data_IF_906127718413
#
_entry.id   IF_906127718413
#
_cell.length_a   1.000
_cell.length_b   1.000
_cell.length_c   1.000
_cell.angle_alpha   90.00
_cell.angle_beta   90.00
_cell.angle_gamma   90.00
#
_symmetry.space_group_name_H-M   'P 1'
#
loop_
_entity.id
_entity.type
_entity.pdbx_description
1 polymer ?
#
# COMPACT_ATOMS: atom_id res chain seq x y z
N UNK A 1 10.43 -61.33 43.07
CA UNK A 1 10.77 -59.86 43.38
C UNK A 1 10.50 -59.53 41.57
N UNK A 2 9.88 -58.23 41.94
CA UNK A 2 9.57 -57.76 40.53
C UNK A 2 10.29 -56.40 39.92
N UNK A 3 10.77 -56.49 38.71
CA UNK A 3 11.27 -55.47 38.24
C UNK A 3 9.98 -54.40 37.53
N UNK A 4 10.34 -53.39 37.94
CA UNK A 4 9.32 -52.18 37.59
C UNK A 4 10.10 -51.43 36.53
N UNK A 5 9.29 -51.82 35.54
CA UNK A 5 9.58 -50.94 34.49
C UNK A 5 8.67 -49.15 34.05
N UNK A 6 9.96 -47.97 34.35
CA UNK A 6 8.99 -47.22 33.79
C UNK A 6 8.85 -46.40 32.50
N UNK A 7 8.05 -46.28 32.18
CA UNK A 7 7.78 -45.73 30.55
C UNK A 7 8.14 -44.16 30.83
N UNK A 8 9.12 -43.98 30.04
CA UNK A 8 8.76 -41.98 29.64
C UNK A 8 8.14 -41.81 28.69
N UNK A 9 7.23 -41.21 29.08
CA UNK A 9 6.64 -40.08 28.14
C UNK A 9 7.06 -39.09 27.70
N UNK A 10 7.11 -38.98 26.16
CA UNK A 10 7.58 -37.83 25.50
C UNK A 10 6.35 -36.91 24.90
N UNK A 11 6.00 -35.76 25.57
CA UNK A 11 5.01 -34.65 25.33
C UNK A 11 5.81 -33.88 24.21
N UNK A 12 5.94 -34.21 23.48
CA UNK A 12 6.08 -33.52 22.10
C UNK A 12 4.96 -31.96 22.22
N UNK A 13 5.48 -31.28 22.71
CA UNK A 13 4.87 -29.51 22.72
C UNK A 13 5.34 -28.90 21.03
N UNK A 14 4.36 -28.72 20.20
CA UNK A 14 4.18 -28.06 19.36
C UNK A 14 5.19 -26.38 19.95
N UNK A 15 5.87 -26.01 19.66
CA UNK A 15 6.19 -24.87 19.67
C UNK A 15 5.73 -24.03 18.87
N UNK A 16 4.57 -23.18 18.65
CA UNK A 16 4.13 -21.96 18.06
C UNK A 16 5.30 -20.42 17.98
N UNK A 17 6.13 -20.71 16.84
CA UNK A 17 6.85 -19.48 16.91
C UNK A 17 5.72 -18.24 16.10
N UNK A 18 5.45 -17.60 17.81
CA UNK A 18 5.24 -16.23 17.49
C UNK A 18 6.36 -15.41 17.39
N UNK A 19 6.61 -14.94 16.03
CA UNK A 19 7.26 -14.19 16.07
C UNK A 19 7.45 -12.93 16.98
N UNK A 20 8.32 -12.63 17.83
CA UNK A 20 7.99 -11.67 18.86
C UNK A 20 8.60 -10.14 17.92
N UNK A 21 7.37 -9.44 17.69
CA UNK A 21 7.78 -8.38 16.76
C UNK A 21 8.62 -7.70 17.11
N UNK A 22 9.92 -7.30 16.53
CA UNK A 22 11.33 -6.65 17.17
C UNK A 22 10.50 -5.20 17.54
N UNK A 23 11.02 -4.76 18.59
CA UNK A 23 10.77 -3.38 18.66
C UNK A 23 11.40 -2.22 17.83
N UNK A 24 10.74 -2.20 16.72
CA UNK A 24 11.05 -0.83 15.55
C UNK A 24 10.11 0.14 16.68
N UNK A 25 10.49 0.82 16.86
CA UNK A 25 10.24 2.54 17.66
C UNK A 25 9.04 3.25 16.36
N UNK A 26 8.25 2.03 15.76
CA UNK A 26 7.72 2.25 14.69
C UNK A 26 5.57 2.32 15.30
N UNK A 27 5.47 3.54 15.41
CA UNK A 27 4.24 3.67 16.42
C UNK A 27 2.81 3.57 15.19
N UNK A 28 3.10 3.38 13.65
CA UNK A 28 2.02 3.23 12.67
C UNK A 28 0.93 2.29 13.09
N UNK A 29 1.19 1.30 13.02
CA UNK A 29 0.29 0.24 13.65
C UNK A 29 -0.43 0.27 15.09
N UNK A 30 0.25 1.07 15.77
CA UNK A 30 -0.34 1.51 17.17
C UNK A 30 -1.57 2.50 16.96
N UNK A 31 -1.03 3.56 16.19
CA UNK A 31 -1.86 4.74 15.85
C UNK A 31 -3.35 4.00 15.18
N UNK A 32 -2.80 3.15 13.94
CA UNK A 32 -4.46 2.50 13.56
C UNK A 32 -4.93 1.88 14.17
N UNK A 33 -4.85 1.01 15.12
CA UNK A 33 -5.30 0.39 16.52
C UNK A 33 -6.01 1.31 17.24
N UNK A 34 -5.39 2.09 17.75
CA UNK A 34 -6.21 3.14 18.49
C UNK A 34 -7.34 3.89 17.64
N UNK A 35 -6.86 4.42 16.70
CA UNK A 35 -8.15 5.17 16.17
C UNK A 35 -9.29 4.35 15.63
N UNK A 36 -9.02 3.36 15.13
CA UNK A 36 -9.88 2.25 14.54
C UNK A 36 -10.72 2.30 15.67
N UNK A 37 -9.89 1.89 17.48
CA UNK A 37 -10.28 1.54 18.17
C UNK A 37 -11.95 2.74 18.67
N UNK A 38 -11.50 3.93 18.69
CA UNK A 38 -12.24 5.10 18.67
C UNK A 38 -13.41 5.33 17.78
N UNK A 39 -12.97 4.62 16.14
CA UNK A 39 -13.87 5.43 15.22
C UNK A 39 -14.83 4.45 15.41
N UNK A 40 -14.98 2.71 16.10
CA UNK A 40 -15.90 2.00 15.98
C UNK A 40 -16.79 2.08 17.48
N UNK A 41 -16.17 2.77 18.21
CA UNK A 41 -16.62 3.34 19.70
C UNK A 41 -17.73 4.93 19.63
N UNK A 42 -17.36 5.72 19.00
CA UNK A 42 -17.48 6.75 18.51
C UNK A 42 -18.49 7.40 17.98
N UNK A 43 -18.54 6.57 16.29
CA UNK A 43 -19.05 6.73 14.74
C UNK A 43 -20.67 6.33 14.91
N UNK A 44 -21.35 7.54 15.15
CA UNK A 44 -22.53 6.62 15.12
C UNK A 44 -23.30 8.25 14.09
N UNK A 45 -24.17 7.54 13.17
CA UNK A 45 -25.20 8.54 12.20
C UNK A 45 -26.60 8.10 12.08
N UNK A 46 -27.37 9.07 12.11
CA UNK A 46 -28.81 8.61 11.88
C UNK A 46 -28.75 8.59 10.38
N UNK A 47 -29.52 7.61 9.66
CA UNK A 47 -29.61 7.77 8.18
C UNK A 47 -30.74 8.70 7.94
N UNK A 48 -30.64 9.56 6.72
CA UNK A 48 -31.48 10.41 5.96
C UNK A 48 -32.81 9.89 5.79
N UNK A 49 -33.89 10.57 6.43
CA UNK A 49 -35.47 10.34 6.60
C UNK A 49 -35.91 9.06 6.88
N UNK A 50 -35.07 8.39 8.37
CA UNK A 50 -35.25 7.41 9.32
C UNK A 50 -34.67 7.89 10.77
N UNK A 51 -35.39 7.34 11.13
CA UNK A 51 -35.09 7.07 12.40
C UNK A 51 -33.92 5.81 13.19
N UNK A 52 -33.39 5.05 11.92
CA UNK A 52 -32.17 4.30 11.92
C UNK A 52 -30.65 5.02 12.65
N UNK A 53 -30.70 4.65 13.83
CA UNK A 53 -28.60 5.06 13.80
C UNK A 53 -28.04 3.98 13.26
N UNK A 54 -27.10 4.19 12.10
CA UNK A 54 -26.26 3.13 11.99
C UNK A 54 -24.86 3.45 12.48
N UNK A 55 -23.77 2.34 12.69
CA UNK A 55 -22.50 2.33 12.74
C UNK A 55 -21.83 1.60 11.72
N UNK A 56 -20.53 1.94 11.57
CA UNK A 56 -19.88 1.45 10.62
C UNK A 56 -19.67 -0.22 11.62
N UNK A 57 -20.08 -0.97 10.29
CA UNK A 57 -19.96 -2.73 10.71
C UNK A 57 -18.69 -2.85 10.28
N UNK A 58 -17.71 -2.24 9.10
CA UNK A 58 -16.20 -3.02 8.98
C UNK A 58 -15.49 -1.19 8.86
N UNK A 59 -14.23 -1.41 9.01
CA UNK A 59 -13.50 -0.14 9.02
C UNK A 59 -11.80 -1.18 7.98
N UNK A 60 -11.34 -0.26 7.40
CA UNK A 60 -10.51 -1.17 7.02
C UNK A 60 -9.43 0.72 7.20
N UNK A 61 -8.01 0.50 7.39
CA UNK A 61 -7.25 1.22 6.77
C UNK A 61 -6.20 0.74 6.26
N UNK A 62 -5.53 1.86 4.91
CA UNK A 62 -4.48 1.10 4.34
C UNK A 62 -3.41 2.36 4.57
N UNK A 63 -1.99 2.00 4.45
CA UNK A 63 -1.15 2.81 4.94
C UNK A 63 0.18 2.67 3.20
N UNK A 64 0.29 3.34 2.32
CA UNK A 64 1.46 3.50 1.83
C UNK A 64 2.51 4.16 2.24
N UNK A 65 3.34 4.01 2.53
CA UNK A 65 5.29 4.50 2.51
C UNK A 65 5.86 4.38 1.59
N UNK A 66 6.23 5.06 1.10
CA UNK A 66 7.01 5.13 -0.71
C UNK A 66 8.47 6.09 -0.24
N UNK A 67 9.13 5.27 -0.91
CA UNK A 67 10.60 6.38 -0.69
C UNK A 67 10.93 5.68 -2.12
N UNK A 68 10.87 6.68 -3.10
CA UNK A 68 11.71 6.79 -4.36
C UNK A 68 12.94 7.40 -4.51
N UNK A 69 13.86 6.70 -5.45
CA UNK A 69 15.01 7.52 -5.81
C UNK A 69 15.59 7.35 -7.42
N UNK A 70 15.10 8.16 -7.88
CA UNK A 70 15.81 8.34 -9.60
C UNK A 70 16.70 8.97 -10.00
N UNK A 71 17.36 8.37 -10.51
CA UNK A 71 18.88 8.71 -11.36
C UNK A 71 18.67 8.36 -12.78
N UNK A 72 18.72 10.06 -12.91
CA UNK A 72 18.83 9.75 -14.62
C UNK A 72 20.43 10.52 -15.22
N UNK A 73 20.52 9.68 -16.49
CA UNK A 73 21.96 10.19 -16.69
C UNK A 73 22.06 10.36 -18.60
N UNK A 74 22.45 11.17 -19.24
CA UNK A 74 23.10 11.01 -20.45
C UNK A 74 24.19 11.76 -20.68
N UNK A 75 24.78 10.61 -22.24
CA UNK A 75 26.01 10.59 -22.55
C UNK A 75 26.90 10.73 -21.25
N UNK A 76 26.66 10.41 -20.21
CA UNK A 76 27.63 10.69 -19.08
C UNK A 76 27.79 12.15 -18.36
N UNK A 77 26.89 12.55 -18.48
CA UNK A 77 26.60 13.65 -18.01
C UNK A 77 25.52 13.70 -16.99
N UNK A 78 25.12 13.80 -15.66
CA UNK A 78 23.79 13.61 -14.54
C UNK A 78 22.46 15.20 -15.16
N UNK A 79 22.05 14.01 -15.44
CA UNK A 79 20.61 15.29 -15.66
C UNK A 79 19.68 15.27 -14.44
N UNK A 80 19.17 14.28 -13.94
CA UNK A 80 19.17 14.53 -12.37
C UNK A 80 19.12 13.22 -11.21
N UNK A 81 18.97 13.55 -9.99
CA UNK A 81 19.04 12.63 -9.23
C UNK A 81 18.25 12.86 -8.02
N UNK A 82 17.20 12.56 -7.81
CA UNK A 82 15.91 13.10 -6.80
C UNK A 82 15.43 11.73 -6.03
N UNK A 83 15.45 12.04 -4.84
CA UNK A 83 14.74 11.54 -3.75
C UNK A 83 13.19 11.40 -3.01
N UNK A 84 12.55 10.88 -3.47
CA UNK A 84 10.71 11.58 -3.39
C UNK A 84 10.29 10.54 -1.87
N UNK A 85 9.51 11.31 -0.53
CA UNK A 85 9.08 10.34 -0.04
C UNK A 85 7.91 10.76 0.37
N UNK A 86 7.38 9.94 -0.12
CA UNK A 86 5.26 10.22 -0.01
C UNK A 86 4.60 9.25 1.26
N UNK A 87 3.59 9.30 1.40
CA UNK A 87 2.75 8.69 2.28
C UNK A 87 1.56 8.96 1.88
N UNK A 88 0.99 7.39 1.47
CA UNK A 88 -0.56 7.56 1.40
C UNK A 88 -1.49 6.95 2.23
N UNK A 89 -2.34 7.39 2.69
CA UNK A 89 -3.77 7.18 3.25
C UNK A 89 -4.68 6.65 2.59
N UNK A 90 -5.49 5.56 2.48
CA UNK A 90 -6.82 5.07 2.44
C UNK A 90 -7.55 4.10 3.29
N UNK A 91 -8.81 4.22 3.62
CA UNK A 91 -9.88 4.37 4.54
C UNK A 91 -10.96 3.91 3.81
N UNK A 92 -11.56 2.85 4.33
CA UNK A 92 -12.79 2.57 4.00
C UNK A 92 -13.59 2.42 5.26
N UNK A 93 -14.71 2.34 5.46
CA UNK A 93 -15.91 2.13 6.00
C UNK A 93 -17.25 1.02 5.67
N UNK A 94 -17.81 0.37 6.24
CA UNK A 94 -18.86 -0.03 5.38
C UNK A 94 -19.95 -0.10 6.53
N UNK A 95 -21.22 0.47 6.02
CA UNK A 95 -22.58 0.44 6.73
C UNK A 95 -23.30 -0.74 5.99
N UNK A 96 -24.42 -1.30 7.47
CA UNK A 96 -24.94 -2.66 6.98
C UNK A 96 -24.33 -3.82 7.80
N UNK A 97 -24.32 -4.64 6.62
CA UNK A 97 -24.11 -6.14 7.48
C UNK A 97 -23.67 -7.23 5.89
N UNK A 98 -22.89 -8.53 6.12
CA UNK A 98 -22.82 -9.46 5.46
C UNK A 98 -23.31 -9.34 3.71
N UNK A 99 -24.74 -9.32 4.14
CA UNK A 99 -25.58 -9.57 3.23
C UNK A 99 -26.26 -8.40 2.25
N UNK A 100 -26.02 -7.03 3.32
CA UNK A 100 -26.23 -6.34 2.19
C UNK A 100 -25.76 -4.93 3.25
N UNK A 101 -24.62 -4.18 2.24
CA UNK A 101 -23.85 -2.91 2.85
C UNK A 101 -23.81 -1.89 2.14
N UNK A 102 -23.33 -1.10 2.23
CA UNK A 102 -22.90 0.19 1.46
C UNK A 102 -22.01 0.13 0.30
N UNK A 103 -21.41 -1.26 -0.14
CA UNK A 103 -20.18 -1.73 -1.51
C UNK A 103 -21.40 -2.01 -2.19
N UNK A 104 -20.37 -1.94 -3.70
CA UNK A 104 -20.88 -2.66 -5.24
C UNK A 104 -22.08 -2.33 -5.32
N UNK A 105 -22.20 -0.37 -5.05
CA UNK A 105 -23.20 0.99 -5.62
C UNK A 105 -22.61 1.71 -6.39
N UNK A 106 -23.13 1.86 -7.32
CA UNK A 106 -22.68 3.47 -7.68
C UNK A 106 -23.70 3.69 -8.22
N UNK A 107 -24.34 5.30 -7.35
CA UNK A 107 -24.91 6.33 -8.05
C UNK A 107 -24.29 7.65 -9.13
N UNK A 108 -24.98 8.20 -9.04
CA UNK A 108 -24.08 9.08 -10.43
C UNK A 108 -24.37 10.91 -9.64
N UNK A 109 -24.47 10.71 -8.56
CA UNK A 109 -24.33 11.31 -7.70
C UNK A 109 -23.68 10.71 -6.27
N UNK A 110 -22.47 10.79 -6.42
CA UNK A 110 -21.41 9.74 -5.34
C UNK A 110 -21.04 11.42 -4.56
N UNK A 111 -21.56 11.62 -3.23
CA UNK A 111 -21.00 12.15 -2.34
C UNK A 111 -19.69 12.48 -2.14
N UNK A 112 -18.55 13.15 -2.68
CA UNK A 112 -17.42 13.35 -2.37
C UNK A 112 -17.10 14.44 -1.76
N UNK A 113 -16.80 14.20 -0.14
CA UNK A 113 -16.67 15.30 0.68
C UNK A 113 -15.55 15.54 -0.49
N UNK A 114 -14.87 16.62 0.49
CA UNK A 114 -13.85 17.47 -0.19
C UNK A 114 -12.82 17.26 0.22
N UNK A 115 -12.10 16.64 1.01
CA UNK A 115 -10.91 15.85 0.85
C UNK A 115 -10.74 14.33 0.41
N UNK A 116 -12.06 13.52 0.54
CA UNK A 116 -12.19 12.01 0.25
C UNK A 116 -11.98 11.53 1.38
N UNK A 117 -11.80 9.78 1.28
CA UNK A 117 -11.33 9.12 2.28
C UNK A 117 -9.95 8.73 1.62
N UNK A 118 -9.08 9.39 0.42
CA UNK A 118 -7.57 8.97 0.37
C UNK A 118 -6.76 10.43 0.57
N UNK A 119 -6.04 10.22 1.20
CA UNK A 119 -4.96 11.36 0.99
C UNK A 119 -4.11 10.77 0.88
N UNK A 120 -2.63 11.93 0.97
CA UNK A 120 -1.05 11.80 1.50
C UNK A 120 -1.48 12.33 3.20
N UNK A 121 -0.43 12.00 3.55
CA UNK A 121 -0.08 11.96 5.37
C UNK A 121 1.48 12.35 5.35
N UNK A 122 1.60 13.13 6.81
CA UNK A 122 2.82 12.99 7.11
C UNK A 122 3.76 12.34 7.12
N UNK A 123 5.09 12.19 6.23
CA UNK A 123 6.01 10.94 6.13
C UNK A 123 6.67 11.00 7.27
N UNK A 124 7.05 11.68 8.64
CA UNK A 124 7.55 11.62 9.74
C UNK A 124 7.07 10.25 11.05
N UNK A 125 5.84 9.85 10.38
CA UNK A 125 5.05 8.81 11.02
C UNK A 125 4.94 9.15 12.73
N UNK A 126 4.50 10.30 12.66
CA UNK A 126 4.00 10.72 14.43
C UNK A 126 2.86 10.37 14.34
N UNK A 127 2.40 10.17 16.08
CA UNK A 127 1.48 9.29 16.02
C UNK A 127 0.11 10.03 15.94
N UNK A 128 0.15 11.31 16.59
CA UNK A 128 -1.41 12.10 16.64
C UNK A 128 -1.31 12.23 15.74
N UNK A 129 -0.75 12.97 14.69
CA UNK A 129 -1.05 13.17 13.71
C UNK A 129 -1.82 12.46 12.46
N UNK A 130 -0.67 10.81 12.74
CA UNK A 130 -1.53 9.90 11.68
C UNK A 130 -3.19 9.72 12.16
N UNK A 131 -3.08 9.95 13.68
CA UNK A 131 -5.03 9.58 14.16
C UNK A 131 -6.00 10.36 13.97
N UNK A 132 -4.87 11.53 14.00
CA UNK A 132 -5.58 12.77 13.28
C UNK A 132 -6.70 12.42 11.83
N UNK A 133 -5.64 12.62 11.06
CA UNK A 133 -5.95 11.97 9.99
C UNK A 133 -6.40 11.16 9.26
N UNK A 134 -6.89 10.17 10.31
CA UNK A 134 -7.30 8.83 10.20
C UNK A 134 -8.62 8.23 10.77
N UNK A 135 -9.11 9.66 11.91
CA UNK A 135 -9.96 10.17 12.07
C UNK A 135 -11.31 11.03 10.95
N UNK A 136 -10.18 11.95 10.74
CA UNK A 136 -10.96 12.70 9.60
C UNK A 136 -11.61 12.24 8.49
N UNK A 137 -10.86 11.09 7.81
CA UNK A 137 -10.66 10.16 7.09
C UNK A 137 -11.81 9.44 7.15
N UNK A 138 -11.94 8.79 8.49
CA UNK A 138 -12.47 7.58 9.16
C UNK A 138 -13.97 8.18 8.89
N UNK A 139 -14.47 9.33 9.74
CA UNK A 139 -15.42 10.13 9.55
C UNK A 139 -16.20 10.49 8.12
N UNK A 140 -15.35 11.12 7.13
CA UNK A 140 -15.81 11.51 5.62
C UNK A 140 -16.14 9.61 4.99
N UNK A 141 -15.53 9.04 5.31
CA UNK A 141 -15.70 7.06 4.51
C UNK A 141 -17.16 7.03 5.36
N UNK A 142 -17.47 7.18 6.56
CA UNK A 142 -18.33 6.49 7.36
C UNK A 142 -19.72 7.23 6.35
N UNK A 143 -19.88 8.94 6.58
CA UNK A 143 -21.19 9.86 5.89
C UNK A 143 -20.98 9.34 4.50
N UNK A 144 -20.06 8.87 3.55
CA UNK A 144 -20.02 8.44 2.48
C UNK A 144 -20.99 7.25 2.43
N UNK A 145 -20.11 5.98 3.19
CA UNK A 145 -20.98 4.76 3.55
C UNK A 145 -22.17 4.66 3.87
N UNK A 146 -23.00 5.58 4.44
CA UNK A 146 -24.21 6.22 5.05
C UNK A 146 -25.47 6.30 3.87
N UNK A 147 -24.39 7.62 2.97
CA UNK A 147 -25.61 7.87 2.08
C UNK A 147 -25.48 6.97 1.23
N UNK A 148 -24.66 6.30 0.61
CA UNK A 148 -24.23 5.32 -0.18
C UNK A 148 -25.14 3.67 -0.05
N UNK A 149 -25.50 3.81 1.17
CA UNK A 149 -26.09 2.51 1.86
C UNK A 149 -27.64 3.16 1.83
N UNK A 150 -27.90 4.40 1.75
CA UNK A 150 -29.47 4.50 1.62
C UNK A 150 -30.21 4.69 0.69
N UNK A 151 -28.96 5.03 -0.37
CA UNK A 151 -29.67 5.07 -1.80
C UNK A 151 -29.51 3.73 -2.22
N UNK A 152 -28.47 2.68 -2.14
CA UNK A 152 -28.83 1.48 -2.05
C UNK A 152 -29.90 0.63 -1.69
N UNK A 153 -29.98 0.68 -0.69
CA UNK A 153 -31.47 0.56 -0.19
C UNK A 153 -32.86 0.64 -0.64
N UNK A 154 -32.87 2.05 -1.21
CA UNK A 154 -33.81 2.73 -1.76
C UNK A 154 -34.19 2.42 -3.51
N UNK A 155 -32.62 1.63 -4.03
CA UNK A 155 -32.91 1.35 -4.87
C UNK A 155 -33.17 0.15 -5.21
N UNK A 156 -32.81 -0.99 -3.99
CA UNK A 156 -33.43 -2.80 -4.23
C UNK A 156 -34.43 -2.60 -3.58
N UNK A 157 -35.15 -1.73 -2.81
CA UNK A 157 -36.65 -1.81 -2.42
C UNK A 157 -37.53 -1.96 -4.13
N UNK A 158 -37.41 -1.23 -4.77
CA UNK A 158 -38.25 -1.01 -6.08
C UNK A 158 -38.04 -2.05 -6.90
N UNK A 159 -36.79 -2.69 -6.85
CA UNK A 159 -36.68 -4.15 -7.65
C UNK A 159 -38.13 -5.25 -7.69
N UNK A 160 -38.09 -5.66 -8.23
CA UNK A 160 -39.15 -6.67 -8.04
C UNK A 160 -38.58 -8.40 -7.84
N UNK A 161 -37.22 -8.50 -8.23
CA UNK A 161 -36.26 -9.85 -7.24
C UNK A 161 -35.35 -8.93 -7.12
N UNK A 162 -34.51 -9.24 -5.80
CA UNK A 162 -33.19 -8.90 -5.02
C UNK A 162 -32.65 -9.78 -5.31
N UNK A 163 -31.37 -9.53 -5.52
CA UNK A 163 -29.97 -10.66 -5.54
C UNK A 163 -29.96 -11.40 -4.37
N UNK A 164 -29.65 -12.40 -4.39
CA UNK A 164 -29.30 -13.26 -2.94
C UNK A 164 -27.96 -13.73 -2.61
N UNK A 165 -26.75 -12.92 -3.57
CA UNK A 165 -25.42 -12.78 -3.42
C UNK A 165 -25.22 -11.85 -2.12
N UNK A 166 -24.06 -12.39 -1.10
CA UNK A 166 -23.93 -11.25 -0.58
C UNK A 166 -23.30 -10.09 -0.79
N UNK A 167 -23.36 -9.04 -0.04
CA UNK A 167 -22.61 -8.24 -0.51
C UNK A 167 -20.75 -8.46 -0.07
N UNK A 168 -20.41 -9.00 0.93
CA UNK A 168 -19.02 -8.84 1.19
C UNK A 168 -18.90 -10.77 2.09
N UNK A 169 -17.99 -10.85 1.75
CA UNK A 169 -17.58 -12.29 2.49
C UNK A 169 -16.42 -12.37 3.45
N UNK A 170 -17.03 -12.98 4.68
CA UNK A 170 -16.23 -13.44 5.93
C UNK A 170 -15.07 -14.16 5.56
N UNK A 171 -13.65 -13.55 6.14
CA UNK A 171 -12.25 -14.25 5.84
C UNK A 171 -11.51 -14.55 7.68
N UNK A 172 -10.96 -15.47 7.26
CA UNK A 172 -10.25 -15.63 8.74
C UNK A 172 -9.07 -14.27 8.76
N UNK A 173 -9.31 -13.57 9.82
CA UNK A 173 -8.26 -12.98 10.01
C UNK A 173 -6.06 -12.94 9.79
N UNK A 174 -5.44 -11.95 9.03
CA UNK A 174 -4.39 -12.54 8.83
C UNK A 174 -3.35 -11.86 9.41
N UNK A 175 -2.31 -12.49 10.12
CA UNK A 175 -1.59 -11.44 11.09
C UNK A 175 0.06 -11.56 10.23
N UNK A 176 0.39 -10.56 9.62
CA UNK A 176 1.57 -10.35 9.54
C UNK A 176 2.47 -9.56 9.57
N UNK A 177 3.21 -8.81 10.52
CA UNK A 177 4.27 -8.06 10.99
C UNK A 177 5.64 -8.52 10.60
N UNK A 178 6.15 -7.83 9.63
CA UNK A 178 7.56 -7.94 9.14
C UNK A 178 8.53 -6.67 10.00
N UNK A 179 9.30 -6.58 10.64
CA UNK A 179 10.32 -5.64 10.57
C UNK A 179 10.38 -4.66 9.63
N UNK A 180 10.16 -3.60 10.27
CA UNK A 180 10.27 -2.09 9.64
C UNK A 180 12.17 -2.53 8.66
N UNK A 181 11.53 -2.11 7.48
CA UNK A 181 12.80 -2.50 6.74
C UNK A 181 13.66 -1.14 5.76
N UNK A 182 14.58 -0.05 6.51
CA UNK A 182 14.91 1.22 6.10
C UNK A 182 15.49 1.37 4.58
N UNK A 183 15.58 1.72 3.60
CA UNK A 183 16.29 1.68 2.83
C UNK A 183 17.83 1.72 2.65
N UNK A 184 18.92 0.82 2.26
CA UNK A 184 19.76 2.06 1.92
C UNK A 184 20.27 1.94 0.88
N UNK A 185 20.26 3.29 0.65
CA UNK A 185 20.80 3.85 -1.07
C UNK A 185 22.10 4.30 -0.79
N UNK A 186 23.03 3.84 -0.01
CA UNK A 186 24.71 4.29 -0.04
C UNK A 186 25.66 3.17 -0.35
N UNK A 187 24.75 1.59 -0.23
CA UNK A 187 25.00 0.22 -0.84
C UNK A 187 26.19 0.44 -2.18
N UNK A 188 25.67 1.35 -2.90
CA UNK A 188 26.26 1.77 -4.31
C UNK A 188 26.16 3.43 -5.07
N UNK A 189 27.23 3.60 -5.67
CA UNK A 189 27.44 5.22 -6.33
C UNK A 189 26.84 5.02 -7.47
N UNK A 190 24.97 5.10 -7.12
CA UNK A 190 24.02 5.10 -7.89
C UNK A 190 24.52 6.56 -9.10
N UNK A 191 24.72 6.96 -9.10
CA UNK A 191 25.40 8.18 -9.65
C UNK A 191 26.14 8.46 -10.74
N UNK A 192 27.66 7.76 -10.07
CA UNK A 192 28.63 7.28 -10.66
C UNK A 192 28.24 6.10 -11.81
N UNK A 193 27.59 5.14 -11.45
CA UNK A 193 27.11 4.35 -12.25
C UNK A 193 26.01 4.49 -13.55
N UNK A 194 25.12 5.55 -13.37
CA UNK A 194 24.28 6.09 -14.57
C UNK A 194 25.18 7.22 -15.46
N UNK A 195 26.55 7.81 -15.03
CA UNK A 195 27.35 8.05 -16.12
C UNK A 195 28.08 7.08 -16.61
N UNK A 196 28.95 5.97 -16.13
CA UNK A 196 29.25 5.49 -16.65
C UNK A 196 28.97 4.49 -17.79
N UNK A 197 27.31 4.31 -17.57
CA UNK A 197 26.43 3.41 -18.26
C UNK A 197 25.98 4.53 -19.15
N UNK A 198 25.54 5.52 -18.93
CA UNK A 198 25.55 6.56 -20.23
C UNK A 198 26.86 7.34 -21.29
N UNK A 199 27.82 6.78 -20.70
CA UNK A 199 29.24 7.62 -21.15
C UNK A 199 29.44 6.82 -22.51
N UNK A 200 29.05 4.92 -22.50
CA UNK A 200 29.19 4.14 -23.38
C UNK A 200 28.48 4.63 -24.56
N UNK A 201 27.16 5.46 -24.90
CA UNK A 201 26.66 5.68 -26.14
C UNK A 201 27.19 6.91 -26.58
N UNK A 202 28.42 7.65 -26.23
CA UNK A 202 29.53 8.63 -26.59
C UNK A 202 29.89 8.21 -28.07
N UNK A 203 30.43 6.54 -27.55
CA UNK A 203 31.22 6.12 -29.06
C UNK A 203 30.44 5.82 -30.41
N UNK A 204 28.90 5.93 -30.30
CA UNK A 204 28.00 6.45 -31.31
C UNK A 204 27.45 7.13 -31.98
N UNK A 205 28.28 7.99 -32.71
CA UNK A 205 27.68 9.50 -33.11
C UNK A 205 26.41 9.31 -34.02
N UNK A 206 25.49 8.27 -34.49
CA UNK A 206 24.53 8.25 -35.14
C UNK A 206 23.18 8.35 -34.02
N UNK A 207 23.90 8.16 -32.39
CA UNK A 207 22.47 8.35 -31.57
C UNK A 207 22.26 9.72 -31.04
N UNK A 208 21.34 10.35 -31.20
CA UNK A 208 21.20 11.57 -30.75
C UNK A 208 20.42 11.97 -30.01
N UNK A 209 19.76 11.04 -29.28
CA UNK A 209 19.31 11.54 -27.75
C UNK A 209 19.74 10.13 -26.89
N UNK A 210 20.23 9.93 -25.67
CA UNK A 210 19.90 8.72 -25.01
C UNK A 210 19.81 9.04 -23.73
N UNK A 211 19.23 8.12 -22.53
CA UNK A 211 18.99 8.54 -21.47
C UNK A 211 19.12 7.42 -20.77
N UNK A 212 19.67 7.04 -19.64
CA UNK A 212 19.72 5.87 -18.86
C UNK A 212 19.08 6.26 -17.44
N UNK A 213 18.41 5.78 -16.98
CA UNK A 213 17.71 5.74 -15.83
C UNK A 213 17.32 4.81 -14.68
N UNK A 214 17.69 5.44 -13.64
CA UNK A 214 18.06 4.28 -12.19
C UNK A 214 16.28 4.26 -11.57
N UNK A 215 15.48 3.15 -11.40
CA UNK A 215 14.43 3.69 -10.57
C UNK A 215 14.23 2.64 -9.43
N UNK A 216 14.88 3.08 -8.30
CA UNK A 216 14.43 2.36 -6.66
C UNK A 216 13.47 2.74 -6.22
N UNK A 217 12.56 1.64 -5.73
CA UNK A 217 11.54 1.98 -4.52
C UNK A 217 11.72 1.10 -3.70
N UNK A 218 11.38 1.64 -2.84
CA UNK A 218 10.93 0.66 -1.51
C UNK A 218 9.78 1.71 -1.18
N UNK A 219 9.32 0.15 -0.71
CA UNK A 219 7.40 0.83 -0.10
C UNK A 219 7.24 -0.15 1.14
N UNK A 220 6.80 0.62 2.05
CA UNK A 220 6.19 -0.12 3.47
C UNK A 220 4.89 -0.09 3.17
N UNK A 221 3.68 -1.19 3.38
CA UNK A 221 2.52 -1.45 3.24
C UNK A 221 1.87 -1.75 4.62
N UNK A 222 1.33 -1.14 5.13
CA UNK A 222 0.43 -1.00 5.89
C UNK A 222 -1.25 -1.96 5.99
N UNK A 223 -2.07 -2.85 6.38
CA UNK A 223 -3.22 -3.03 6.40
C UNK A 223 -3.78 -3.07 7.77
N UNK A 224 -4.86 -2.36 8.87
CA UNK A 224 -5.51 -2.80 9.27
C UNK A 224 -7.28 -3.48 8.95
N UNK A 225 -7.75 -4.19 9.33
CA UNK A 225 -9.36 -4.55 9.51
C UNK A 225 -9.85 -4.35 10.66
N UNK A 226 -10.89 -3.96 10.97
CA UNK A 226 -11.33 -3.84 11.80
C UNK A 226 -12.20 -5.23 12.54
N UNK A 227 -11.87 -6.52 12.10
CA UNK A 227 -12.10 -7.94 11.62
C UNK A 227 -11.22 -8.67 12.65
N UNK A 228 -9.48 -7.58 12.57
CA UNK A 228 -8.13 -8.39 13.19
C UNK A 228 -7.14 -8.62 12.03
N UNK A 229 -7.86 -8.68 10.79
CA UNK A 229 -6.12 -8.22 10.05
C UNK A 229 -5.29 -7.53 10.24
N UNK A 230 -4.39 -7.34 10.44
CA UNK A 230 -3.23 -6.71 10.68
C UNK A 230 -1.94 -7.04 9.68
N UNK A 231 -1.15 -6.52 8.88
CA UNK A 231 -0.17 -6.57 8.03
C UNK A 231 0.70 -5.65 8.24
N UNK A 232 2.05 -6.07 8.28
CA UNK A 232 3.02 -4.61 7.68
C UNK A 232 3.90 -5.67 6.80
N UNK A 233 4.51 -5.24 5.54
CA UNK A 233 5.25 -5.87 4.43
C UNK A 233 6.10 -4.51 4.25
N UNK A 234 7.00 -5.06 4.29
CA UNK A 234 8.11 -4.33 2.94
C UNK A 234 8.09 -4.91 1.35
N UNK A 235 8.06 -3.95 0.56
CA UNK A 235 8.41 -4.26 -0.67
C UNK A 235 9.55 -3.22 -1.28
N UNK A 236 10.10 -3.92 -2.37
CA UNK A 236 10.98 -3.47 -3.17
C UNK A 236 11.02 -3.62 -4.61
N UNK A 237 11.29 -2.73 -5.27
CA UNK A 237 11.72 -3.26 -7.07
C UNK A 237 12.82 -1.89 -7.25
N UNK A 238 13.55 -2.69 -8.03
CA UNK A 238 14.64 -1.68 -8.51
C UNK A 238 14.47 -2.14 -10.45
N UNK A 239 14.86 -0.80 -11.34
CA UNK A 239 15.20 -1.01 -12.21
C UNK A 239 16.10 -0.26 -13.01
N UNK A 240 17.07 -0.62 -14.05
CA UNK A 240 17.89 0.04 -14.88
C UNK A 240 17.07 0.29 -16.39
N UNK A 241 16.79 1.04 -16.46
CA UNK A 241 15.70 1.71 -18.00
C UNK A 241 16.96 2.66 -18.81
N UNK A 242 17.00 1.80 -19.93
CA UNK A 242 17.53 2.76 -21.46
C UNK A 242 17.64 3.36 -22.34
N UNK A 243 17.39 3.96 -22.60
CA UNK A 243 16.02 4.59 -24.04
C UNK A 243 17.22 5.53 -24.85
N UNK A 244 17.29 4.99 -26.06
CA UNK A 244 17.91 5.79 -27.38
C UNK A 244 17.02 5.46 -28.84
N UNK A 245 17.46 6.76 -29.23
CA UNK A 245 17.39 7.00 -30.79
C UNK A 245 18.31 7.58 -31.85
N UNK A 246 17.85 6.80 -32.85
CA UNK A 246 19.05 7.23 -34.08
C UNK A 246 18.36 7.40 -35.46
N UNK A 247 19.05 7.61 -36.37
CA UNK A 247 18.00 8.04 -37.61
C UNK A 247 19.36 6.75 -38.66
N UNK A 248 18.40 5.81 -39.34
CA UNK A 248 19.55 4.63 -40.13
C UNK A 248 19.70 5.47 -41.62
N UNK A 249 20.52 5.42 -42.28
CA UNK A 249 20.86 5.45 -43.46
C UNK A 249 19.99 6.32 -44.46
N UNK A 250 18.94 5.96 -44.44
CA UNK A 250 17.49 5.93 -45.55
C UNK A 250 16.79 6.78 -44.71
N UNK A 251 16.99 7.74 -43.53
CA UNK A 251 16.22 8.54 -42.86
C UNK A 251 15.31 8.51 -41.48
N UNK A 252 15.11 6.92 -42.03
CA UNK A 252 13.89 6.35 -41.05
C UNK A 252 14.44 6.71 -39.60
N UNK A 253 13.89 7.11 -38.56
CA UNK A 253 14.16 7.15 -37.26
C UNK A 253 14.09 5.25 -36.26
N UNK A 254 14.70 5.26 -35.61
CA UNK A 254 15.08 4.05 -35.12
C UNK A 254 15.25 4.09 -33.40
N UNK A 255 14.69 3.30 -32.71
CA UNK A 255 14.98 3.51 -31.52
C UNK A 255 14.64 2.21 -30.85
N UNK A 256 16.01 2.58 -29.73
CA UNK A 256 16.25 1.31 -28.56
C UNK A 256 16.04 1.50 -26.98
N UNK A 257 15.59 0.37 -26.80
CA UNK A 257 15.48 0.08 -25.07
C UNK A 257 15.94 -0.64 -24.66
N UNK A 258 16.58 -1.12 -23.35
CA UNK A 258 16.90 -1.63 -22.82
C UNK A 258 16.32 -1.50 -21.59
N UNK A 259 15.71 -2.33 -20.59
CA UNK A 259 15.24 -2.62 -19.83
C UNK A 259 15.66 -3.96 -18.50
N UNK A 260 16.33 -3.49 -17.35
CA UNK A 260 16.23 -4.80 -16.22
C UNK A 260 15.20 -4.40 -15.08
N UNK A 261 14.94 -5.24 -14.61
CA UNK A 261 14.63 -5.02 -13.29
C UNK A 261 14.89 -6.42 -12.32
N UNK A 262 14.78 -6.05 -11.10
CA UNK A 262 15.45 -6.35 -9.89
C UNK A 262 14.50 -6.21 -8.41
N UNK A 263 14.17 -7.72 -7.32
CA UNK A 263 13.22 -7.20 -6.35
C UNK A 263 14.13 -6.33 -5.38
N UNK A 264 15.31 -6.55 -5.73
CA UNK A 264 15.94 -5.35 -4.45
C UNK A 264 17.11 -4.53 -4.92
N UNK A 265 17.41 -3.31 -4.77
CA UNK A 265 18.39 -2.75 -5.59
C UNK A 265 19.95 -3.67 -5.66
N UNK A 266 20.43 -4.20 -4.94
CA UNK A 266 21.63 -4.71 -4.47
C UNK A 266 21.90 -6.00 -5.61
N UNK A 267 20.71 -6.61 -6.62
CA UNK A 267 20.63 -7.43 -7.53
C UNK A 267 20.38 -7.05 -8.71
N UNK A 268 20.40 -5.30 -9.01
CA UNK A 268 20.75 -5.20 -10.01
C UNK A 268 22.24 -5.54 -10.79
N UNK A 269 22.05 -5.27 -11.98
CA UNK A 269 23.29 -5.68 -12.45
C UNK A 269 24.48 -4.50 -12.47
N UNK A 270 25.75 -5.14 -12.44
CA UNK A 270 26.56 -4.34 -12.20
C UNK A 270 27.14 -3.41 -13.83
N UNK A 271 27.62 -2.26 -13.85
CA UNK A 271 28.18 -1.55 -15.19
C UNK A 271 29.39 -2.01 -15.29
#
# INVERSE_FOLDING_TARGET
>A
MVKAVFLLAVLSGASSHVTQAQQDNDHTLQAMRDEMARSKARLELQIPNTDQTVRPFYIEYRLLDLDVREVVAEFGDMLSSTRTRNRFMNVEARVGNYKLDSSNFVSDDAFRGFIGPTGEVGVDRDYDSLRQDLWIATDQAFKEAVDTYSRKKGYLSSLARQSDIDDFSKTAPVQLIQPLATPDWTNRNWEQEARDASTVMRAFSQIQESRVSYYLVYATEYLLTSEGTEIRQNRSLAAIEAGMNAVADDGVPVNHYYATYAVRPADLPNV
#
